data_IF_858415929021
#
_entry.id   IF_858415929021
#
_cell.length_a   1.000
_cell.length_b   1.000
_cell.length_c   1.000
_cell.angle_alpha   90.00
_cell.angle_beta   90.00
_cell.angle_gamma   90.00
#
_symmetry.space_group_name_H-M   'P 1'
#
loop_
_entity.id
_entity.type
_entity.pdbx_description
1 polymer ?
#
# COMPACT_ATOMS: atom_id res chain seq x y z
N UNK A 1 5.31 -7.03 -6.66
CA UNK A 1 5.25 -7.73 -8.04
C UNK A 1 6.91 -8.27 -8.23
N UNK A 2 7.64 -7.23 -8.63
CA UNK A 2 9.45 -6.90 -8.99
C UNK A 2 9.80 -7.58 -7.93
N UNK A 3 9.27 -7.69 -6.69
CA UNK A 3 10.36 -8.90 -5.97
C UNK A 3 10.20 -10.14 -5.86
N UNK A 4 8.21 -10.31 -6.44
CA UNK A 4 8.86 -11.84 -6.40
C UNK A 4 9.09 -12.31 -7.28
N UNK A 5 9.60 -11.38 -8.54
CA UNK A 5 9.85 -11.33 -10.26
C UNK A 5 11.93 -11.81 -9.84
N UNK A 6 12.05 -11.12 -8.98
CA UNK A 6 13.61 -11.71 -8.55
C UNK A 6 14.03 -12.90 -7.51
N UNK A 7 13.09 -13.01 -6.91
CA UNK A 7 13.17 -14.47 -6.32
C UNK A 7 12.22 -15.74 -7.12
N UNK A 8 12.01 -15.20 -8.57
CA UNK A 8 11.58 -16.62 -9.36
C UNK A 8 10.11 -17.23 -8.82
N UNK A 9 9.34 -16.36 -8.02
CA UNK A 9 8.14 -16.54 -7.11
C UNK A 9 7.19 -16.02 -7.54
N UNK A 10 7.09 -15.63 -8.96
CA UNK A 10 5.64 -15.19 -9.90
C UNK A 10 5.01 -16.36 -9.85
N UNK A 11 3.44 -16.29 -9.93
CA UNK A 11 2.12 -16.89 -10.12
C UNK A 11 2.60 -17.32 -12.06
N UNK A 12 2.55 -18.63 -12.62
CA UNK A 12 2.43 -18.65 -14.34
C UNK A 12 1.96 -17.53 -14.46
N UNK A 13 0.35 -17.70 -14.23
CA UNK A 13 -0.91 -16.79 -14.67
C UNK A 13 -0.44 -15.45 -14.96
N UNK A 14 0.48 -14.93 -13.71
CA UNK A 14 0.94 -13.16 -13.82
C UNK A 14 2.31 -13.12 -13.44
N UNK A 15 2.84 -13.90 -14.38
CA UNK A 15 4.72 -13.60 -14.69
C UNK A 15 4.74 -11.62 -14.75
N UNK A 16 5.66 -11.42 -14.05
CA UNK A 16 6.25 -10.01 -14.66
C UNK A 16 5.91 -9.31 -15.45
N UNK A 17 5.37 -8.12 -15.55
CA UNK A 17 5.13 -7.53 -16.61
C UNK A 17 5.58 -6.06 -16.24
N UNK A 18 6.83 -5.59 -16.86
CA UNK A 18 7.48 -4.01 -16.67
C UNK A 18 6.71 -2.95 -16.71
N UNK A 19 5.91 -3.33 -18.10
CA UNK A 19 5.48 -1.96 -18.65
C UNK A 19 3.81 -1.95 -17.48
N UNK A 20 2.96 -2.32 -17.04
CA UNK A 20 2.03 -2.72 -16.23
C UNK A 20 2.50 -1.69 -14.90
N UNK A 21 3.73 -2.63 -14.45
CA UNK A 21 4.45 -2.17 -12.88
C UNK A 21 4.77 -0.72 -13.07
N UNK A 22 5.59 -0.08 -14.36
CA UNK A 22 6.29 1.35 -14.59
C UNK A 22 5.05 2.19 -14.75
N UNK A 23 3.70 1.87 -15.11
CA UNK A 23 2.42 2.46 -15.42
C UNK A 23 1.75 3.23 -14.03
N UNK A 24 1.78 1.66 -13.40
CA UNK A 24 1.19 1.64 -11.83
C UNK A 24 2.03 2.81 -11.03
N UNK A 25 3.91 2.77 -11.21
CA UNK A 25 4.53 4.04 -10.32
C UNK A 25 4.46 4.83 -10.90
N UNK A 26 3.85 5.13 -11.94
CA UNK A 26 4.06 6.45 -12.72
C UNK A 26 1.94 7.58 -12.45
N UNK A 27 1.39 6.86 -12.05
CA UNK A 27 0.35 7.49 -11.40
C UNK A 27 0.64 7.76 -10.23
N UNK A 28 1.04 7.08 -9.25
CA UNK A 28 1.57 7.79 -7.86
C UNK A 28 2.60 9.06 -7.97
N UNK A 29 3.49 8.90 -8.59
CA UNK A 29 3.54 10.19 -9.14
C UNK A 29 3.14 11.26 -9.83
N UNK A 30 1.90 10.87 -10.61
CA UNK A 30 1.17 11.98 -11.16
C UNK A 30 0.52 12.31 -9.99
N UNK A 31 0.23 12.01 -8.93
CA UNK A 31 -0.72 12.04 -7.52
C UNK A 31 -0.11 12.85 -6.53
N UNK A 32 1.40 12.40 -6.71
CA UNK A 32 2.50 13.49 -5.81
C UNK A 32 2.76 14.82 -6.61
N UNK A 33 2.58 15.13 -8.02
CA UNK A 33 2.59 16.47 -8.36
C UNK A 33 1.72 16.90 -8.26
N UNK A 34 0.57 16.04 -8.25
CA UNK A 34 -0.67 16.92 -8.22
C UNK A 34 -1.68 17.06 -6.90
N UNK A 35 -0.73 16.92 -6.04
CA UNK A 35 -1.32 17.31 -4.59
C UNK A 35 -1.89 18.33 -4.33
N UNK A 36 -1.60 19.58 -4.76
CA UNK A 36 -2.38 20.69 -4.30
C UNK A 36 -4.03 20.96 -5.46
N UNK A 37 -3.45 20.44 -6.54
CA UNK A 37 -5.07 20.52 -7.38
C UNK A 37 -5.62 19.31 -7.04
N UNK A 38 -5.62 18.35 -6.03
CA UNK A 38 -6.42 17.39 -5.43
C UNK A 38 -6.98 17.27 -4.54
N UNK A 39 -5.88 18.13 -3.45
CA UNK A 39 -6.34 19.34 -1.85
C UNK A 39 -7.71 20.15 -2.49
N UNK A 40 -7.56 21.01 -3.54
CA UNK A 40 -8.34 21.96 -4.10
C UNK A 40 -9.69 21.56 -4.75
N UNK A 41 -10.01 20.07 -5.04
CA UNK A 41 -10.68 19.81 -5.36
C UNK A 41 -10.64 20.67 -6.79
N UNK A 42 -9.64 21.16 -7.83
CA UNK A 42 -9.78 21.51 -9.14
C UNK A 42 -10.01 20.74 -10.27
N UNK A 43 -10.40 20.94 -11.62
CA UNK A 43 -10.32 20.39 -12.38
C UNK A 43 -9.42 19.08 -12.47
N UNK A 44 -8.40 19.86 -12.94
CA UNK A 44 -7.27 19.67 -12.35
C UNK A 44 -6.76 18.00 -11.87
N UNK A 45 -7.33 18.66 -10.50
CA UNK A 45 -6.72 17.46 -9.76
C UNK A 45 -8.10 16.18 -9.71
N UNK A 46 -9.04 16.52 -9.49
CA UNK A 46 -10.37 15.48 -9.96
C UNK A 46 -10.28 14.56 -11.08
N UNK A 47 -9.41 15.56 -12.36
CA UNK A 47 -8.79 14.14 -13.69
C UNK A 47 -8.01 13.29 -13.04
N UNK A 48 -7.17 13.62 -12.53
CA UNK A 48 -5.83 12.85 -11.73
C UNK A 48 -6.39 12.01 -11.17
N UNK A 49 -6.96 11.87 -10.14
CA UNK A 49 -7.55 11.05 -9.41
C UNK A 49 -8.52 9.89 -9.99
N UNK A 50 -9.16 10.56 -11.03
CA UNK A 50 -10.54 9.65 -12.13
C UNK A 50 -9.23 8.88 -12.91
N UNK A 51 -7.89 9.37 -13.68
CA UNK A 51 -7.35 8.66 -14.50
C UNK A 51 -6.63 7.56 -13.69
N UNK A 52 -6.39 7.72 -12.05
CA UNK A 52 -5.79 6.86 -11.28
C UNK A 52 -6.47 5.54 -10.95
N UNK A 53 -7.60 6.32 -10.86
CA UNK A 53 -8.87 5.07 -10.56
C UNK A 53 -9.16 4.11 -11.48
N UNK A 54 -9.51 4.86 -12.44
CA UNK A 54 -9.82 4.20 -13.90
C UNK A 54 -8.50 3.32 -14.31
N UNK A 55 -7.26 3.67 -14.03
CA UNK A 55 -6.06 2.42 -14.41
C UNK A 55 -6.25 1.34 -13.75
N UNK A 56 -6.61 1.50 -12.63
CA UNK A 56 -5.96 0.02 -11.71
C UNK A 56 -7.52 -0.89 -11.95
N UNK A 57 -8.99 -0.17 -12.10
CA UNK A 57 -10.05 -1.02 -12.74
C UNK A 57 -9.37 -1.63 -13.95
N UNK A 58 -9.35 -0.80 -15.01
CA UNK A 58 -9.04 -1.33 -16.37
C UNK A 58 -7.95 -1.98 -16.75
N UNK A 59 -6.58 -1.72 -16.29
CA UNK A 59 -5.59 -2.89 -15.89
C UNK A 59 -6.17 -3.94 -15.78
N UNK A 60 -6.50 -3.97 -14.48
CA UNK A 60 -6.47 -5.16 -13.53
C UNK A 60 -7.85 -6.20 -14.99
N UNK A 61 -8.57 -6.06 -15.50
CA UNK A 61 -9.54 -6.27 -16.13
C UNK A 61 -8.53 -6.58 -17.90
N UNK A 62 -7.79 -5.52 -18.26
CA UNK A 62 -7.44 -6.03 -19.45
C UNK A 62 -6.02 -6.59 -19.78
N UNK A 63 -5.43 -7.42 -18.23
CA UNK A 63 -4.24 -8.14 -17.73
C UNK A 63 -4.80 -9.24 -17.44
N UNK A 64 -6.20 -9.70 -17.78
CA UNK A 64 -6.58 -11.00 -17.36
C UNK A 64 -6.67 -11.04 -15.78
N UNK A 65 -7.34 -10.08 -15.03
CA UNK A 65 -7.63 -9.84 -13.59
C UNK A 65 -6.35 -10.04 -12.81
N UNK A 66 -5.34 -9.85 -13.30
CA UNK A 66 -4.12 -9.46 -12.65
C UNK A 66 -3.86 -8.81 -11.66
N UNK A 67 -3.85 -8.72 -10.16
CA UNK A 67 -3.71 -7.74 -9.36
C UNK A 67 -2.54 -7.35 -8.73
N UNK A 68 -1.60 -7.81 -9.23
CA UNK A 68 0.12 -8.05 -8.98
C UNK A 68 0.26 -6.62 -9.24
N UNK A 69 0.08 -5.11 -10.53
CA UNK A 69 0.46 -3.97 -10.21
C UNK A 69 -0.33 -2.96 -9.40
N UNK A 70 -1.73 -3.70 -9.20
CA UNK A 70 -2.07 -2.91 -8.17
C UNK A 70 -2.47 -3.02 -6.77
N UNK A 71 -2.21 -4.61 -6.15
CA UNK A 71 -2.31 -5.28 -4.67
C UNK A 71 -0.83 -5.61 -4.35
N UNK A 72 -0.34 -5.39 -3.58
CA UNK A 72 0.62 -5.78 -2.54
C UNK A 72 0.72 -5.69 -1.31
N UNK A 73 2.15 -5.62 -0.57
CA UNK A 73 2.02 -5.79 0.89
C UNK A 73 0.94 -4.57 1.21
N UNK A 74 0.14 -3.55 0.96
CA UNK A 74 -0.58 -2.31 1.38
C UNK A 74 -2.00 -3.11 2.02
N UNK A 75 -1.92 -4.07 0.30
CA UNK A 75 -3.77 -4.36 0.88
C UNK A 75 -3.55 -5.71 1.67
N UNK A 76 -2.64 -6.35 1.86
CA UNK A 76 -2.41 -7.73 2.37
C UNK A 76 -2.52 -7.47 4.01
N UNK A 77 -1.45 -6.19 4.42
CA UNK A 77 -1.82 -5.59 5.82
C UNK A 77 -3.21 -5.11 5.93
N UNK A 78 -3.70 -4.20 4.78
CA UNK A 78 -5.29 -3.77 5.38
C UNK A 78 -6.45 -5.18 5.32
N UNK A 79 -6.35 -5.99 4.43
CA UNK A 79 -6.70 -7.75 4.76
C UNK A 79 -6.72 -8.48 6.12
N UNK A 80 -5.72 -8.10 6.53
CA UNK A 80 -5.29 -8.54 8.09
C UNK A 80 -5.31 -8.31 8.82
N UNK A 81 -5.34 -6.50 8.90
CA UNK A 81 -5.72 -5.59 10.07
C UNK A 81 -7.75 -5.75 10.03
N UNK A 82 -8.47 -5.75 9.13
CA UNK A 82 -10.27 -5.94 9.28
C UNK A 82 -9.80 -7.49 10.14
N UNK A 83 -9.34 -8.71 9.14
CA UNK A 83 -9.45 -9.67 10.16
C UNK A 83 -9.22 -10.03 11.86
N UNK A 84 -8.36 -9.47 11.89
CA UNK A 84 -7.63 -8.95 13.57
C UNK A 84 -8.46 -8.37 14.40
N UNK A 85 -8.85 -7.80 13.49
CA UNK A 85 -9.70 -5.81 14.66
C UNK A 85 -11.26 -6.37 14.85
N UNK A 86 -11.62 -6.99 13.33
CA UNK A 86 -13.39 -7.68 13.24
C UNK A 86 -13.80 -6.15 12.74
N UNK A 87 -13.14 -4.89 12.06
CA UNK A 87 -13.84 -3.82 11.89
C UNK A 87 -13.85 -3.79 10.21
N UNK A 88 -14.47 -3.01 10.01
CA UNK A 88 -14.67 -2.25 8.44
C UNK A 88 -13.88 -1.21 8.49
N UNK A 89 -13.08 -0.61 7.58
CA UNK A 89 -12.32 0.51 7.56
C UNK A 89 -12.82 1.28 6.32
N UNK A 90 -12.51 2.60 5.84
CA UNK A 90 -12.33 3.86 4.92
C UNK A 90 -11.19 3.02 4.45
N UNK A 91 -11.53 2.39 2.87
CA UNK A 91 -10.05 1.91 2.65
C UNK A 91 -9.14 2.41 2.16
N UNK A 92 -9.30 3.59 1.86
CA UNK A 92 -7.73 4.28 2.10
C UNK A 92 -7.07 4.70 3.35
N UNK A 93 -7.38 4.13 4.48
CA UNK A 93 -6.72 4.86 5.69
C UNK A 93 -5.64 3.76 5.77
N UNK A 94 -5.97 2.48 6.03
CA UNK A 94 -5.33 1.21 6.14
C UNK A 94 -4.49 0.82 5.00
N UNK A 95 -4.92 1.24 3.81
CA UNK A 95 -3.81 0.64 2.29
C UNK A 95 -2.97 2.23 2.43
N UNK A 96 -3.03 3.02 2.67
CA UNK A 96 -2.02 4.27 2.94
C UNK A 96 -0.69 3.86 4.46
N UNK A 97 -1.58 3.38 5.14
CA UNK A 97 -0.63 2.91 6.47
C UNK A 97 0.21 2.06 6.02
N UNK A 98 -0.26 0.64 5.29
CA UNK A 98 0.16 -0.73 4.17
C UNK A 98 1.25 -0.07 3.25
N UNK A 99 1.07 1.39 2.95
CA UNK A 99 1.68 1.92 1.74
C UNK A 99 3.79 1.95 2.62
N UNK A 100 3.36 3.09 3.51
CA UNK A 100 4.25 3.15 4.31
C UNK A 100 5.06 2.25 4.97
N UNK A 101 4.19 1.36 5.52
CA UNK A 101 4.93 -0.37 5.51
C UNK A 101 5.84 -0.82 4.30
N UNK A 102 5.33 -0.97 3.29
CA UNK A 102 5.83 -2.00 2.00
C UNK A 102 6.72 -0.91 1.63
N UNK A 103 6.61 0.12 1.52
CA UNK A 103 8.08 1.47 1.33
C UNK A 103 9.51 1.15 2.66
N UNK A 104 9.02 0.94 4.08
CA UNK A 104 10.06 0.70 4.59
C UNK A 104 10.26 -0.84 4.46
N UNK A 105 9.70 -1.67 4.40
CA UNK A 105 10.40 -3.22 3.55
C UNK A 105 10.82 -3.15 2.45
N UNK A 106 10.84 -2.35 1.71
CA UNK A 106 11.61 -2.62 0.83
C UNK A 106 12.73 -1.61 0.41
N UNK A 107 12.96 -0.49 1.72
CA UNK A 107 13.88 0.16 1.59
C UNK A 107 13.66 1.59 0.69
N UNK A 108 12.49 1.99 0.48
CA UNK A 108 11.91 3.19 -0.50
C UNK A 108 11.10 4.20 0.27
N UNK A 109 11.42 4.24 0.81
CA UNK A 109 10.70 5.01 1.85
C UNK A 109 11.30 6.35 1.07
N UNK A 110 10.79 7.67 1.04
CA UNK A 110 10.86 8.79 0.85
C UNK A 110 10.04 9.76 1.39
N UNK A 111 11.12 11.16 1.89
CA UNK A 111 10.11 12.52 2.31
C UNK A 111 9.03 12.81 1.84
N UNK A 112 9.46 12.63 0.22
CA UNK A 112 8.37 13.30 -0.51
C UNK A 112 6.68 12.30 0.11
N UNK A 113 6.74 11.37 0.29
CA UNK A 113 5.50 11.00 0.80
C UNK A 113 5.29 11.17 2.48
N UNK A 114 6.06 11.37 2.93
CA UNK A 114 5.27 12.55 4.45
C UNK A 114 4.91 13.78 4.41
N UNK A 115 5.29 14.44 3.25
CA UNK A 115 4.86 15.29 2.51
C UNK A 115 3.66 15.60 2.13
N UNK A 116 3.62 14.73 1.04
CA UNK A 116 1.83 14.03 0.40
C UNK A 116 0.75 14.51 1.75
N UNK A 117 0.84 13.23 2.60
CA UNK A 117 0.09 13.11 3.70
C UNK A 117 0.12 14.12 4.24
N UNK A 118 0.61 14.61 4.81
CA UNK A 118 0.85 16.14 5.78
C UNK A 118 -0.21 17.41 4.83
N UNK A 119 0.37 17.37 3.54
CA UNK A 119 -0.20 19.01 3.08
C UNK A 119 -1.66 17.94 2.26
N UNK A 120 -2.10 16.55 2.39
CA UNK A 120 -3.64 16.27 2.17
C UNK A 120 -4.33 16.38 2.81
N UNK A 121 -3.71 16.96 4.98
CA UNK A 121 -4.33 16.54 5.98
C UNK A 121 -5.57 14.96 5.84
N UNK A 122 -4.81 14.41 5.26
CA UNK A 122 -5.08 13.06 5.37
C UNK A 122 -4.80 11.67 6.41
N UNK A 123 -5.38 11.67 7.43
CA UNK A 123 -4.78 10.96 8.43
C UNK A 123 -4.94 9.36 8.73
N UNK A 124 -3.48 9.23 8.88
CA UNK A 124 -3.46 7.31 8.48
C UNK A 124 -2.94 6.95 9.81
N UNK A 125 -3.10 7.53 10.92
CA UNK A 125 -3.15 7.55 12.52
C UNK A 125 -3.79 6.32 12.80
N UNK A 126 -3.41 5.03 13.50
CA UNK A 126 -4.54 4.22 13.88
C UNK A 126 -5.35 4.99 14.80
N UNK A 127 -5.24 5.39 15.49
CA UNK A 127 -6.54 6.65 16.29
C UNK A 127 -7.38 6.82 15.61
N UNK A 128 -7.00 7.60 14.26
CA UNK A 128 -8.33 8.23 13.27
C UNK A 128 -8.75 7.44 12.74
N UNK A 129 -8.28 5.76 12.99
CA UNK A 129 -9.07 4.38 12.32
C UNK A 129 -10.38 3.99 13.70
N UNK A 130 -9.93 4.50 14.85
CA UNK A 130 -10.52 3.70 16.09
C UNK A 130 -9.61 2.45 16.55
N UNK A 131 -8.66 2.43 16.16
CA UNK A 131 -7.69 1.22 16.86
C UNK A 131 -6.59 1.16 17.37
N UNK A 132 -5.68 1.02 18.02
CA UNK A 132 -4.63 1.39 18.42
C UNK A 132 -3.34 0.48 17.70
N UNK A 133 -2.12 1.02 18.48
CA UNK A 133 -0.44 0.72 18.03
C UNK A 133 -0.35 -0.94 18.36
N UNK A 134 -1.09 -1.45 19.28
CA UNK A 134 -1.16 -3.10 19.71
C UNK A 134 -1.86 -3.80 18.47
N UNK A 135 -3.12 -3.05 17.64
CA UNK A 135 -3.64 -3.54 16.75
C UNK A 135 -2.79 -3.61 15.27
N UNK A 136 -1.65 -3.22 15.22
CA UNK A 136 -0.82 -2.74 14.32
C UNK A 136 0.39 -3.83 14.40
N UNK A 137 0.82 -4.27 15.85
CA UNK A 137 1.71 -4.85 16.20
C UNK A 137 1.37 -6.39 15.76
N UNK A 138 0.23 -6.50 16.38
CA UNK A 138 -0.56 -7.66 16.02
C UNK A 138 -0.83 -8.19 14.78
N UNK A 139 -1.10 -7.39 13.72
CA UNK A 139 -1.26 -7.25 12.41
C UNK A 139 -0.09 -7.64 11.73
N UNK A 140 1.27 -7.18 12.13
CA UNK A 140 2.58 -7.63 11.45
C UNK A 140 3.08 -8.84 12.02
N UNK A 141 2.67 -8.72 13.03
CA UNK A 141 3.10 -10.18 13.34
C UNK A 141 2.68 -11.76 12.81
N UNK A 142 1.05 -11.19 12.83
CA UNK A 142 0.50 -12.50 11.80
C UNK A 142 0.35 -12.25 10.34
N UNK A 143 0.93 -11.01 9.91
CA UNK A 143 1.04 -10.80 8.33
C UNK A 143 1.21 -12.05 7.41
N UNK A 144 2.67 -12.61 7.84
CA UNK A 144 3.09 -14.08 7.05
C UNK A 144 2.09 -14.87 6.65
N UNK A 145 2.06 -14.99 8.15
CA UNK A 145 0.76 -16.51 8.34
C UNK A 145 -0.58 -16.13 7.68
N UNK A 146 -1.06 -14.78 7.81
CA UNK A 146 -2.10 -14.73 6.87
C UNK A 146 -2.11 -14.67 5.51
N UNK A 147 -0.93 -14.47 5.12
CA UNK A 147 -0.51 -14.16 3.38
C UNK A 147 -0.62 -15.59 2.79
N UNK A 148 0.38 -16.70 3.58
CA UNK A 148 0.44 -18.08 2.93
C UNK A 148 -1.14 -18.37 3.45
N UNK A 149 -1.98 -18.95 4.88
CA UNK A 149 -3.18 -19.36 5.09
C UNK A 149 -4.10 -18.93 3.76
N UNK A 150 -4.25 -17.91 3.19
CA UNK A 150 -5.37 -17.36 2.52
C UNK A 150 -4.87 -16.76 0.96
N UNK A 151 -3.54 -18.00 0.95
CA UNK A 151 -2.90 -18.51 -0.58
C UNK A 151 -3.01 -16.87 -1.50
N UNK A 152 -2.28 -15.78 -0.55
CA UNK A 152 -2.92 -14.73 -1.46
C UNK A 152 -1.03 -14.92 -2.34
N UNK A 153 -1.10 -13.76 -2.90
CA UNK A 153 0.23 -13.69 -4.11
C UNK A 153 1.63 -13.10 -3.45
N UNK A 154 3.05 -14.05 -3.79
CA UNK A 154 4.06 -14.06 -2.99
C UNK A 154 4.35 -12.32 -3.39
N UNK A 155 4.92 -11.86 -2.06
CA UNK A 155 5.57 -10.56 -2.28
C UNK A 155 6.54 -10.82 -1.19
N UNK A 156 6.95 -9.12 -0.67
CA UNK A 156 8.16 -8.95 0.53
C UNK A 156 7.15 -9.23 1.99
N UNK A 157 6.03 -9.42 2.22
CA UNK A 157 5.39 -9.59 3.26
C UNK A 157 5.30 -11.42 3.46
N UNK A 158 5.67 -12.13 2.85
CA UNK A 158 5.82 -13.84 2.51
C UNK A 158 6.91 -13.89 3.14
N UNK A 159 7.58 -13.02 3.21
CA UNK A 159 9.34 -13.14 3.82
C UNK A 159 9.18 -13.15 5.16
N UNK A 160 10.50 -13.45 6.17
CA UNK A 160 10.47 -13.21 7.20
C UNK A 160 10.92 -11.99 7.53
N UNK A 161 10.99 -10.92 8.51
CA UNK A 161 11.35 -9.68 8.65
C UNK A 161 11.32 -9.69 10.34
N UNK A 162 11.89 -8.64 10.96
CA UNK A 162 11.94 -7.89 12.00
C UNK A 162 10.79 -7.66 12.49
N UNK A 163 9.90 -7.80 12.89
CA UNK A 163 8.82 -7.00 13.69
C UNK A 163 9.03 -5.90 14.21
N UNK A 164 9.63 -6.13 15.27
CA UNK A 164 10.10 -5.03 16.30
C UNK A 164 10.71 -3.68 15.10
N UNK A 165 11.74 -4.34 14.67
CA UNK A 165 12.31 -3.37 14.19
C UNK A 165 11.51 -2.52 12.96
N UNK A 166 10.86 -3.12 11.89
CA UNK A 166 9.67 -2.59 10.91
C UNK A 166 8.52 -1.22 12.04
N UNK A 167 7.74 -2.09 13.18
CA UNK A 167 7.30 -1.71 13.54
C UNK A 167 7.72 -0.28 14.46
N UNK A 168 8.75 -0.23 15.04
CA UNK A 168 9.14 0.78 15.31
C UNK A 168 9.40 1.94 14.32
N UNK A 169 9.99 1.54 13.12
CA UNK A 169 10.14 2.88 11.65
C UNK A 169 9.17 2.69 11.20
N UNK A 170 7.93 1.83 11.61
CA UNK A 170 6.31 2.83 10.93
C UNK A 170 5.93 3.38 11.62
N UNK A 171 5.85 3.38 13.18
CA UNK A 171 5.68 3.95 13.96
C UNK A 171 6.28 5.55 14.13
N UNK A 172 7.81 5.76 13.81
CA UNK A 172 7.98 7.05 13.85
C UNK A 172 8.30 7.45 12.71
N UNK A 173 7.76 7.08 11.24
CA UNK A 173 7.03 7.50 10.15
C UNK A 173 6.43 8.03 10.22
N UNK A 174 5.21 7.43 10.72
CA UNK A 174 4.16 8.19 10.96
C UNK A 174 4.03 9.34 11.87
N UNK A 175 4.55 9.54 12.86
CA UNK A 175 4.64 10.65 13.52
C UNK A 175 5.41 11.75 13.19
N UNK A 176 6.53 11.50 12.02
CA UNK A 176 6.99 12.38 11.23
C UNK A 176 5.53 13.36 10.44
N UNK A 177 4.93 12.71 9.95
CA UNK A 177 3.59 13.30 9.70
C UNK A 177 2.82 14.10 10.19
N UNK A 178 2.93 13.67 11.03
CA UNK A 178 1.64 14.81 12.15
C UNK A 178 2.77 15.07 13.42
#
# INVERSE_FOLDING_TARGET
>A
WQHANKKNKCEKKWSYNENLSSKSLSYVDDLLLNKNNIRDLNHKGIDTIIKAHQWGGNSFFSSGWNPRHIEGIEHFFFYNLEFITKQKFIHGQPVCLGFILGCLMHNKYEARFENFFKDMDFDIRPEAMNITWENVMETLLTLNKFILSNKLWYGIGSEKFDVNEIFNNLKESVNKIY
#
